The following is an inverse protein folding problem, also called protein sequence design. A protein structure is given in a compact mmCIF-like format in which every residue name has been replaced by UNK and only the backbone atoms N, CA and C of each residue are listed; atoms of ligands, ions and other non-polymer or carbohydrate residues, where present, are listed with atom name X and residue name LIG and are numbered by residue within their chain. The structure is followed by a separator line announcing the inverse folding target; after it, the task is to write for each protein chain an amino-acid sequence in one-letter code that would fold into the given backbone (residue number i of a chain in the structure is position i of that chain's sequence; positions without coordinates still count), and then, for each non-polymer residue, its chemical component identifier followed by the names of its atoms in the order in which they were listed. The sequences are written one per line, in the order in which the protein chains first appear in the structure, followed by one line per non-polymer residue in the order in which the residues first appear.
data_IF_947400851854
#
_entry.id   IF_947400851854
#
_cell.length_a   1.000
_cell.length_b   1.000
_cell.length_c   1.000
_cell.angle_alpha   90.00
_cell.angle_beta   90.00
_cell.angle_gamma   90.00
#
_symmetry.space_group_name_H-M   'P 1'
#
loop_
_entity.id
_entity.type
_entity.pdbx_description
1 polymer ?
#
# COMPACT_ATOMS: atom_id res chain seq x y z
N UNK A 1 7.87 43.65 39.04
CA UNK A 1 5.32 43.74 39.06
C UNK A 1 5.52 42.67 37.73
N UNK A 2 4.22 42.08 38.35
CA UNK A 2 3.63 40.99 37.65
C UNK A 2 2.43 41.68 37.02
N UNK A 3 2.01 41.33 35.49
CA UNK A 3 1.29 41.37 34.69
C UNK A 3 1.05 40.46 33.94
N UNK A 4 0.37 39.07 34.83
CA UNK A 4 -0.32 38.35 33.49
C UNK A 4 -1.43 39.03 32.99
N UNK A 5 -2.08 39.22 31.51
CA UNK A 5 -2.70 39.70 31.20
C UNK A 5 -4.21 38.37 30.47
N UNK A 6 -5.25 37.99 31.15
CA UNK A 6 -5.96 37.52 31.06
C UNK A 6 -6.70 37.34 30.05
N UNK A 7 -6.74 36.82 28.95
CA UNK A 7 -7.83 36.51 27.79
C UNK A 7 -8.98 36.07 27.50
N UNK A 8 -10.47 36.65 27.73
CA UNK A 8 -11.60 35.80 28.19
C UNK A 8 -11.86 34.93 26.68
N UNK A 9 -12.50 33.73 26.88
CA UNK A 9 -12.82 32.49 25.34
C UNK A 9 -14.21 33.14 24.99
N UNK A 10 -14.28 33.88 24.43
CA UNK A 10 -15.48 33.99 23.82
C UNK A 10 -15.95 35.10 22.46
N UNK A 11 -14.56 35.30 21.51
CA UNK A 11 -14.40 36.03 20.26
C UNK A 11 -13.67 35.48 19.64
N UNK A 12 -13.99 33.84 19.55
CA UNK A 12 -13.74 33.24 18.50
C UNK A 12 -14.36 33.02 16.72
N UNK A 13 -15.53 33.95 16.78
CA UNK A 13 -16.71 33.46 16.02
C UNK A 13 -16.62 34.80 14.38
N UNK A 14 -16.26 35.49 14.79
CA UNK A 14 -15.89 36.74 13.94
C UNK A 14 -14.34 37.11 12.99
N UNK A 15 -13.54 36.78 13.06
CA UNK A 15 -12.28 37.16 13.04
C UNK A 15 -11.72 36.20 11.84
N UNK A 16 -13.11 35.14 11.20
CA UNK A 16 -12.65 34.26 10.06
C UNK A 16 -13.69 34.61 8.84
N UNK A 17 -13.76 35.37 8.92
CA UNK A 17 -14.74 36.15 7.23
C UNK A 17 -14.17 36.85 6.37
N UNK A 18 -13.17 37.43 6.70
CA UNK A 18 -12.69 38.46 5.73
C UNK A 18 -10.74 38.17 5.22
N UNK A 19 -10.46 37.06 5.08
CA UNK A 19 -9.64 37.63 4.29
C UNK A 19 -10.17 35.71 2.96
N UNK A 20 -10.82 36.29 2.31
CA UNK A 20 -11.35 35.70 1.06
C UNK A 20 -11.22 36.84 -0.01
N UNK A 21 -10.10 37.12 -0.31
CA UNK A 21 -9.83 37.25 -1.52
C UNK A 21 -8.21 37.32 -2.21
N UNK A 22 -7.91 36.68 -2.26
CA UNK A 22 -6.23 35.91 -2.85
C UNK A 22 -5.72 34.41 -3.00
N UNK A 23 -6.63 33.74 -3.48
CA UNK A 23 -6.22 32.02 -4.54
C UNK A 23 -7.24 31.42 -4.35
N UNK A 24 -8.00 31.68 -5.66
CA UNK A 24 -8.75 31.17 -6.40
C UNK A 24 -7.49 29.65 -7.04
N UNK A 25 -7.67 28.84 -6.59
CA UNK A 25 -7.68 27.35 -6.04
C UNK A 25 -7.84 26.05 -5.85
N UNK A 26 -8.49 25.35 -6.18
CA UNK A 26 -8.86 24.15 -5.90
C UNK A 26 -9.58 23.68 -4.14
N UNK A 27 -10.91 23.21 -4.43
CA UNK A 27 -11.57 22.73 -3.19
C UNK A 27 -10.74 21.53 -2.53
N UNK A 28 -10.43 21.20 -1.51
CA UNK A 28 -9.72 20.21 -0.78
C UNK A 28 -10.98 19.59 -0.04
N UNK A 29 -11.80 18.37 -1.14
CA UNK A 29 -12.55 17.71 0.11
C UNK A 29 -12.35 17.11 0.75
N UNK A 30 -12.87 17.49 2.31
CA UNK A 30 -13.08 16.21 3.29
C UNK A 30 -13.47 15.24 2.84
N UNK A 31 -12.84 14.23 2.07
CA UNK A 31 -13.43 13.11 2.50
C UNK A 31 -12.50 12.37 3.18
N UNK A 32 -12.96 11.15 3.55
CA UNK A 32 -12.13 9.99 4.40
C UNK A 32 -10.75 9.54 3.49
N UNK A 33 -9.52 9.96 3.84
CA UNK A 33 -8.39 9.82 3.65
C UNK A 33 -8.41 8.88 2.14
N UNK A 34 -8.47 9.76 0.62
CA UNK A 34 -8.44 9.08 -0.41
C UNK A 34 -6.74 9.14 -0.43
N UNK A 35 -6.63 7.87 -0.11
CA UNK A 35 -5.04 7.31 -0.32
C UNK A 35 -4.53 8.39 -1.83
N UNK A 36 -3.35 8.80 -1.98
CA UNK A 36 -3.09 10.21 -3.11
C UNK A 36 -1.95 9.40 -3.84
N UNK A 37 -2.22 8.34 -4.87
CA UNK A 37 -0.96 7.11 -5.20
C UNK A 37 0.10 8.02 -5.90
N UNK A 38 0.36 9.23 -6.37
CA UNK A 38 1.27 10.14 -6.73
C UNK A 38 2.59 10.29 -5.29
N UNK A 39 2.29 10.38 -4.14
CA UNK A 39 2.85 10.45 -3.09
C UNK A 39 3.37 9.00 -2.22
N UNK A 40 2.77 7.97 -2.27
CA UNK A 40 3.17 6.52 -2.04
C UNK A 40 4.02 6.33 -2.88
N UNK A 41 5.16 5.43 -2.65
CA UNK A 41 6.19 4.12 -3.63
C UNK A 41 5.39 3.23 -3.42
N UNK A 42 4.50 3.08 -3.10
CA UNK A 42 3.47 2.00 -3.23
C UNK A 42 2.50 1.79 -4.31
N UNK A 43 2.47 0.64 -4.95
CA UNK A 43 1.52 0.38 -5.94
C UNK A 43 0.02 -0.19 -5.34
N UNK A 44 -0.98 0.40 -5.83
CA UNK A 44 -2.49 0.41 -5.87
C UNK A 44 -2.77 -1.10 -6.36
N UNK A 45 -2.50 -2.29 -5.99
CA UNK A 45 -3.16 -3.74 -7.05
C UNK A 45 -4.83 -3.64 -7.50
N UNK A 46 -4.76 -3.75 -8.46
CA UNK A 46 -6.23 -3.59 -9.40
C UNK A 46 -7.09 -4.82 -8.96
N UNK A 47 -7.58 -4.59 -7.86
CA UNK A 47 -9.09 -5.46 -7.63
C UNK A 47 -10.34 -5.34 -7.57
N UNK A 48 -11.11 -6.42 -8.05
CA UNK A 48 -12.46 -6.89 -7.55
C UNK A 48 -13.02 -7.18 -6.33
N UNK A 49 -14.46 -6.97 -6.34
CA UNK A 49 -15.12 -8.03 -5.24
C UNK A 49 -16.32 -7.82 -5.53
N UNK A 50 -16.62 -9.29 -5.30
CA UNK A 50 -18.09 -10.07 -5.32
C UNK A 50 -18.90 -10.26 -4.52
N UNK A 51 -19.86 -9.61 -4.19
CA UNK A 51 -21.33 -9.98 -2.52
C UNK A 51 -21.27 -11.14 -3.17
N UNK A 52 -21.75 -12.35 -2.41
CA UNK A 52 -22.18 -13.45 -2.83
C UNK A 52 -23.50 -13.48 -1.53
N UNK A 53 -24.69 -14.39 -1.20
CA UNK A 53 -25.76 -14.41 0.12
C UNK A 53 -25.12 -14.66 1.04
N UNK A 54 -23.62 -15.84 0.76
CA UNK A 54 -22.75 -16.12 1.70
C UNK A 54 -21.78 -15.52 3.10
N UNK A 55 -21.10 -14.86 1.91
CA UNK A 55 -19.88 -13.93 1.75
C UNK A 55 -19.07 -13.24 0.47
N UNK A 56 -18.20 -13.04 0.94
CA UNK A 56 -17.24 -12.14 -0.54
C UNK A 56 -15.97 -13.14 -1.14
N UNK A 57 -15.71 -12.59 -2.41
CA UNK A 57 -14.79 -13.01 -3.24
C UNK A 57 -14.34 -11.61 -3.43
N UNK A 58 -12.68 -11.58 -3.02
CA UNK A 58 -11.92 -10.70 -3.62
C UNK A 58 -10.78 -11.14 -4.53
N UNK A 59 -10.66 -10.39 -5.36
CA UNK A 59 -9.79 -10.60 -6.57
C UNK A 59 -8.69 -9.85 -6.70
N UNK A 60 -7.89 -9.84 -6.34
CA UNK A 60 -6.25 -9.04 -6.37
C UNK A 60 -5.26 -9.45 -7.51
N UNK A 61 -4.74 -8.20 -8.85
CA UNK A 61 -3.91 -8.90 -9.78
C UNK A 61 -2.75 -8.24 -8.94
N UNK A 62 -1.71 -9.36 -8.85
CA UNK A 62 -0.19 -9.15 -8.09
C UNK A 62 0.79 -9.57 -8.56
N UNK A 63 0.40 -9.42 -9.84
CA UNK A 63 2.07 -9.60 -10.78
C UNK A 63 3.65 -9.34 -10.52
N UNK A 64 4.42 -11.00 -10.33
CA UNK A 64 5.29 -10.90 -10.12
C UNK A 64 5.46 -10.91 -8.44
N UNK A 65 4.79 -11.45 -7.53
CA UNK A 65 5.02 -11.49 -6.11
C UNK A 65 4.52 -12.79 -5.82
N UNK A 66 5.11 -13.28 -4.44
CA UNK A 66 5.01 -14.60 -4.43
C UNK A 66 4.12 -14.99 -3.18
N UNK A 67 3.81 -16.13 -3.19
CA UNK A 67 2.98 -16.35 -1.93
C UNK A 67 3.34 -15.76 -1.08
N UNK A 68 4.20 -16.29 -0.50
CA UNK A 68 5.37 -15.82 0.92
C UNK A 68 5.50 -14.52 1.11
N UNK A 69 4.97 -13.34 0.43
CA UNK A 69 5.36 -11.96 0.50
C UNK A 69 3.90 -11.21 0.49
N UNK A 70 2.93 -11.94 0.42
CA UNK A 70 1.95 -11.28 0.70
C UNK A 70 1.37 -11.78 2.18
N UNK A 71 0.59 -10.57 2.43
CA UNK A 71 -0.10 -10.56 4.06
C UNK A 71 -1.63 -10.20 3.84
N UNK A 72 -2.27 -11.25 4.75
CA UNK A 72 -3.79 -10.40 5.18
C UNK A 72 -4.22 -10.34 6.25
N UNK A 73 -4.43 -9.37 6.33
CA UNK A 73 -5.10 -8.86 7.78
C UNK A 73 -6.65 -8.20 7.56
N UNK A 74 -7.67 -9.06 8.48
CA UNK A 74 -9.08 -8.61 8.50
C UNK A 74 -8.69 -7.89 9.88
N UNK A 75 -9.33 -6.77 9.65
CA UNK A 75 -9.95 -5.47 10.51
C UNK A 75 -11.02 -4.95 11.18
N UNK A 76 -11.20 -3.72 12.22
CA UNK A 76 -12.36 -3.41 11.75
C UNK A 76 -13.47 -4.20 12.48
N UNK A 77 -13.40 -4.87 13.41
CA UNK A 77 -13.94 -6.13 14.36
C UNK A 77 -14.67 -7.21 12.73
N UNK A 78 -14.08 -7.73 11.67
CA UNK A 78 -14.30 -8.02 10.35
C UNK A 78 -14.66 -7.35 9.52
N UNK A 79 -14.76 -5.91 9.39
CA UNK A 79 -15.55 -5.14 8.14
C UNK A 79 -14.48 -5.05 7.37
N UNK A 80 -13.25 -4.88 7.43
CA UNK A 80 -12.11 -4.76 6.57
C UNK A 80 -11.48 -5.81 5.94
N UNK A 81 -10.90 -6.01 5.15
CA UNK A 81 -9.78 -6.84 4.43
C UNK A 81 -8.97 -5.89 4.12
N UNK A 82 -6.86 -6.03 4.62
CA UNK A 82 -6.24 -5.33 4.05
C UNK A 82 -5.17 -6.21 3.58
N UNK A 83 -4.50 -6.17 2.41
CA UNK A 83 -4.19 -6.67 1.35
C UNK A 83 -2.72 -6.13 1.36
N UNK A 84 -1.07 -6.63 1.56
CA UNK A 84 -0.15 -6.26 1.60
C UNK A 84 0.94 -6.87 1.36
N UNK A 85 1.96 -6.25 1.18
CA UNK A 85 3.41 -7.11 0.09
C UNK A 85 4.20 -6.66 -0.28
N UNK A 86 5.24 -7.10 -0.97
CA UNK A 86 5.83 -6.40 -2.02
C UNK A 86 6.03 -7.22 -2.90
N UNK A 87 6.69 -6.51 -4.17
CA UNK A 87 7.31 -7.65 -5.10
C UNK A 87 8.83 -8.22 -5.20
N UNK A 88 8.88 -9.20 -5.61
CA UNK A 88 10.06 -10.02 -5.02
C UNK A 88 10.85 -9.56 -6.67
N UNK A 89 11.89 -8.73 -6.24
CA UNK A 89 12.61 -7.94 -6.92
C UNK A 89 13.74 -9.69 -8.04
N UNK A 90 13.92 -9.34 -9.13
CA UNK A 90 14.90 -10.63 -9.47
C UNK A 90 16.01 -9.74 -8.86
N UNK A 91 16.84 -10.33 -7.80
CA UNK A 91 18.11 -9.90 -6.83
C UNK A 91 19.13 -9.41 -8.40
N UNK A 92 19.38 -8.03 -8.74
CA UNK A 92 20.26 -7.70 -9.10
C UNK A 92 20.00 -6.73 -7.89
N UNK A 93 21.59 -7.72 -7.43
CA UNK A 93 21.94 -6.49 -6.32
C UNK A 93 22.21 -5.15 -6.70
N UNK A 94 21.07 -3.87 -5.75
CA UNK A 94 21.12 -2.61 -6.27
C UNK A 94 22.27 -2.13 -5.11
N UNK A 95 23.50 -2.16 -6.14
CA UNK A 95 24.08 -0.76 -5.48
C UNK A 95 23.56 0.94 -5.31
N UNK A 96 23.37 1.01 -3.96
CA UNK A 96 23.25 2.62 -3.46
C UNK A 96 24.25 3.21 -4.59
N UNK A 97 23.42 4.08 -5.10
CA UNK A 97 23.86 5.35 -6.03
C UNK A 97 23.20 6.49 -4.98
N UNK A 98 24.25 6.73 -4.14
CA UNK A 98 24.58 8.36 -3.75
C UNK A 98 25.53 9.19 -4.93
N UNK A 99 24.98 9.52 -5.21
CA UNK A 99 25.89 10.74 -6.45
C UNK A 99 27.20 11.18 -5.22
N UNK A 100 27.87 11.60 -5.49
CA UNK A 100 29.01 12.64 -5.54
C UNK A 100 29.94 12.44 -6.45
N UNK A 101 30.04 13.18 -7.57
CA UNK A 101 31.27 13.05 -8.22
C UNK A 101 32.60 12.80 -8.70
N UNK A 102 33.27 12.71 -9.85
CA UNK A 102 34.02 12.05 -10.61
C UNK A 102 35.58 12.99 -9.80
N UNK A 103 36.51 11.94 -10.18
CA UNK A 103 38.41 11.82 -10.75
C UNK A 103 38.56 10.64 -10.92
N UNK A 104 39.33 10.72 -12.03
CA UNK A 104 39.90 9.82 -12.62
C UNK A 104 41.45 8.83 -11.97
N UNK A 105 41.68 7.62 -12.03
CA UNK A 105 43.21 7.85 -13.01
C UNK A 105 43.49 5.73 -12.54
N UNK A 106 43.89 5.31 -13.96
CA UNK A 106 44.63 4.55 -14.58
C UNK A 106 45.35 3.08 -13.78
N UNK A 107 45.31 2.40 -14.28
CA UNK A 107 46.37 1.23 -14.54
C UNK A 107 45.96 -0.23 -14.50
N UNK A 108 45.86 -0.74 -15.45
CA UNK A 108 46.26 -2.17 -15.79
C UNK A 108 46.95 -3.08 -15.26
N UNK A 109 46.61 -4.76 -15.16
CA UNK A 109 47.32 -5.83 -15.15
C UNK A 109 46.45 -6.86 -14.88
N UNK A 110 46.52 -8.07 -15.33
CA UNK A 110 46.26 -9.10 -16.71
C UNK A 110 46.26 -10.65 -15.69
N UNK A 111 45.08 -11.62 -16.50
CA UNK A 111 44.54 -13.26 -16.10
C UNK A 111 45.88 -13.72 -15.33
N UNK A 112 45.51 -15.11 -15.67
CA UNK A 112 44.63 -16.14 -15.47
C UNK A 112 43.73 -17.10 -14.49
N UNK A 113 42.72 -17.88 -14.11
CA UNK A 113 42.24 -19.17 -14.24
C UNK A 113 41.34 -19.48 -14.48
N UNK A 114 40.86 -21.00 -14.83
CA UNK A 114 39.51 -21.13 -15.39
C UNK A 114 38.84 -21.81 -14.28
N UNK A 115 37.36 -21.69 -14.34
CA UNK A 115 36.22 -22.78 -13.81
C UNK A 115 35.29 -22.78 -14.42
N UNK A 116 34.34 -23.38 -14.73
CA UNK A 116 32.75 -23.01 -15.58
C UNK A 116 31.63 -22.99 -14.74
N UNK A 117 31.10 -22.02 -14.63
CA UNK A 117 29.73 -21.78 -14.35
C UNK A 117 28.85 -20.58 -14.78
N UNK A 118 28.25 -21.28 -16.03
CA UNK A 118 27.47 -20.72 -17.29
C UNK A 118 26.55 -19.76 -16.42
N UNK A 119 26.61 -18.61 -16.06
CA UNK A 119 25.62 -17.28 -15.55
C UNK A 119 25.74 -17.04 -16.59
N UNK A 120 24.38 -15.99 -17.01
CA UNK A 120 24.13 -15.55 -18.01
C UNK A 120 25.02 -13.69 -17.56
N UNK A 121 25.58 -13.45 -18.47
CA UNK A 121 26.33 -11.90 -18.23
C UNK A 121 25.33 -10.98 -18.31
N UNK A 122 25.43 -10.14 -16.95
CA UNK A 122 25.31 -9.41 -16.30
C UNK A 122 25.50 -7.99 -17.25
N UNK A 123 24.93 -8.46 -18.57
CA UNK A 123 25.47 -6.90 -19.36
C UNK A 123 24.71 -5.67 -18.80
N UNK A 124 25.48 -4.48 -18.80
CA UNK A 124 25.14 -3.38 -18.71
C UNK A 124 23.75 -2.64 -19.38
N UNK A 125 22.76 -3.47 -19.23
CA UNK A 125 21.41 -3.27 -19.49
C UNK A 125 21.06 -1.75 -19.84
N UNK A 126 21.48 -0.77 -20.37
CA UNK A 126 20.55 0.98 -20.41
C UNK A 126 18.89 -0.09 -20.85
N UNK A 127 18.03 0.37 -19.23
CA UNK A 127 16.67 0.25 -19.27
C UNK A 127 16.25 2.03 -20.11
N UNK A 128 15.85 1.76 -20.82
CA UNK A 128 15.22 3.02 -22.04
C UNK A 128 13.64 3.39 -20.99
N UNK A 129 12.91 2.03 -21.38
CA UNK A 129 11.47 2.76 -21.05
C UNK A 129 11.11 1.48 -20.35
N UNK A 130 10.02 2.11 -19.14
CA UNK A 130 9.29 0.77 -18.46
C UNK A 130 7.54 1.24 -17.90
N UNK A 131 6.84 1.13 -18.27
CA UNK A 131 5.41 1.13 -17.82
C UNK A 131 4.47 0.33 -16.96
N UNK A 132 5.69 -0.42 -16.66
CA UNK A 132 5.02 -1.60 -15.16
C UNK A 132 5.18 -0.71 -13.81
N UNK A 133 4.13 -0.67 -13.52
CA UNK A 133 3.78 -0.41 -12.17
C UNK A 133 4.29 -1.37 -10.74
N UNK A 134 4.34 -2.21 -11.28
CA UNK A 134 4.85 -3.70 -10.88
C UNK A 134 6.18 -3.46 -10.59
N UNK A 135 6.98 -2.95 -10.29
CA UNK A 135 8.61 -2.86 -10.22
C UNK A 135 9.51 -3.33 -9.45
N UNK A 136 10.62 -4.09 -9.15
CA UNK A 136 11.39 -4.64 -7.93
C UNK A 136 11.18 -3.73 -7.03
N UNK A 137 11.28 -4.54 -5.66
CA UNK A 137 11.29 -3.87 -4.20
C UNK A 137 9.87 -2.79 -4.33
N UNK A 138 9.03 -2.69 -4.93
CA UNK A 138 7.81 -1.95 -4.68
C UNK A 138 6.62 -2.31 -3.48
N UNK A 139 6.76 -2.05 -2.97
CA UNK A 139 5.29 -2.42 -1.91
C UNK A 139 4.05 -2.08 -2.37
N UNK A 140 3.50 -3.07 -1.66
CA UNK A 140 1.74 -2.57 -2.15
C UNK A 140 0.99 -2.60 -0.41
N UNK A 141 -0.64 -1.82 -0.55
CA UNK A 141 -1.23 -1.75 0.40
C UNK A 141 -2.61 -1.73 -0.29
N UNK A 142 -3.31 -2.38 -0.15
CA UNK A 142 -4.93 -2.13 -0.21
C UNK A 142 -5.88 -2.35 0.94
N UNK A 143 -7.10 -1.87 1.42
CA UNK A 143 -7.91 -2.07 2.32
C UNK A 143 -9.01 -2.01 1.57
N UNK A 144 -9.75 -3.27 2.22
CA UNK A 144 -11.10 -3.02 0.96
C UNK A 144 -12.47 -3.14 2.26
N UNK A 145 -13.28 -1.87 2.46
CA UNK A 145 -14.27 -2.16 3.32
C UNK A 145 -15.62 -2.85 3.14
N UNK A 146 -15.75 -3.60 3.71
CA UNK A 146 -17.55 -4.49 3.68
C UNK A 146 -18.40 -4.11 3.97
N UNK A 147 -19.63 -3.73 3.68
CA UNK A 147 -21.05 -3.78 4.14
C UNK A 147 -21.39 -4.49 5.54
N UNK A 148 -20.82 -5.55 5.68
CA UNK A 148 -21.13 -6.72 6.80
C UNK A 148 -19.86 -7.13 7.21
N UNK A 149 -19.63 -7.45 8.18
CA UNK A 149 -18.68 -8.22 8.90
C UNK A 149 -18.79 -9.60 8.57
N UNK A 150 -16.97 -10.08 8.14
CA UNK A 150 -16.89 -11.24 7.90
C UNK A 150 -16.42 -11.89 8.99
N UNK A 151 -16.31 -13.42 9.04
CA UNK A 151 -15.92 -14.27 9.93
C UNK A 151 -14.25 -14.45 10.04
N UNK A 152 -13.47 -14.23 10.94
CA UNK A 152 -12.10 -14.38 10.39
C UNK A 152 -11.44 -15.67 10.79
N UNK A 153 -12.07 -16.31 10.99
CA UNK A 153 -12.01 -18.03 10.72
C UNK A 153 -12.13 -19.00 10.07
N UNK A 154 -12.98 -18.24 9.04
CA UNK A 154 -13.75 -18.53 7.72
C UNK A 154 -13.21 -18.14 6.50
N UNK A 155 -11.75 -17.53 6.24
CA UNK A 155 -11.18 -16.94 5.42
C UNK A 155 -9.86 -18.11 4.35
N UNK A 156 -10.80 -18.13 3.61
CA UNK A 156 -9.82 -19.20 2.62
C UNK A 156 -8.78 -18.38 1.34
N UNK A 157 -7.55 -18.37 1.10
CA UNK A 157 -7.25 -17.86 0.18
C UNK A 157 -6.15 -18.58 -0.66
N UNK A 158 -6.12 -18.22 -2.06
CA UNK A 158 -5.53 -18.86 -3.08
C UNK A 158 -4.56 -17.93 -3.94
N UNK A 159 -3.44 -18.51 -4.91
CA UNK A 159 -3.20 -17.41 -5.62
C UNK A 159 -2.88 -18.29 -6.84
N UNK A 160 -2.65 -18.25 -8.12
CA UNK A 160 -2.12 -18.95 -9.82
C UNK A 160 -2.33 -17.53 -10.59
N UNK A 161 -1.59 -17.89 -11.24
CA UNK A 161 -1.27 -16.56 -12.31
C UNK A 161 -0.65 -15.35 -12.34
N UNK A 162 -0.58 -14.67 -10.55
CA UNK A 162 -0.55 -13.85 -10.53
C UNK A 162 -1.59 -12.83 -9.91
N UNK A 163 -2.80 -13.88 -9.89
CA UNK A 163 -3.80 -13.27 -8.94
C UNK A 163 -4.16 -13.79 -7.74
N UNK A 164 -4.50 -12.75 -7.09
CA UNK A 164 -4.89 -13.68 -5.56
C UNK A 164 -6.07 -13.44 -5.37
N UNK A 165 -7.00 -14.56 -5.48
CA UNK A 165 -7.91 -14.96 -4.96
C UNK A 165 -8.32 -15.15 -3.15
N UNK A 166 -9.26 -14.56 -2.51
CA UNK A 166 -9.62 -14.46 -1.03
C UNK A 166 -11.16 -14.89 -1.19
N UNK A 167 -11.87 -15.54 -0.20
CA UNK A 167 -13.21 -16.09 -0.23
C UNK A 167 -13.53 -15.76 1.33
N UNK A 168 -14.25 -14.86 1.76
CA UNK A 168 -14.19 -14.07 3.12
C UNK A 168 -15.98 -15.13 3.41
N UNK A 169 -16.10 -15.75 4.66
CA UNK A 169 -17.50 -15.91 4.89
C UNK A 169 -17.96 -14.79 5.91
N UNK A 170 -19.27 -14.82 5.35
CA UNK A 170 -19.96 -13.30 5.74
C UNK A 170 -20.67 -13.74 7.70
N UNK A 171 -20.23 -13.04 8.59
CA UNK A 171 -20.61 -13.34 10.02
C UNK A 171 -22.36 -13.71 10.01
N UNK A 172 -22.46 -14.34 11.27
CA UNK A 172 -23.68 -15.13 11.07
C UNK A 172 -23.85 -14.40 12.11
N UNK A 173 -25.10 -12.92 12.04
CA UNK A 173 -25.47 -12.12 12.86
C UNK A 173 -26.40 -12.77 14.18
N UNK A 174 -25.84 -12.95 15.20
CA UNK A 174 -26.72 -13.72 16.47
C UNK A 174 -27.73 -12.81 17.15
N UNK A 175 -29.03 -12.96 16.39
CA UNK A 175 -29.87 -12.53 17.30
C UNK A 175 -29.45 -12.08 18.54
N UNK A 176 -29.91 -10.55 18.57
CA UNK A 176 -29.79 -9.79 20.39
C UNK A 176 -31.13 -9.98 20.47
N UNK A 177 -30.92 -10.98 22.09
CA UNK A 177 -31.96 -10.56 22.94
C UNK A 177 -31.82 -9.84 23.99
N UNK A 178 -32.85 -9.14 24.50
CA UNK A 178 -33.44 -7.93 25.13
C UNK A 178 -33.40 -9.00 26.46
N UNK A 179 -33.00 -8.33 27.54
CA UNK A 179 -33.32 -9.28 28.92
C UNK A 179 -33.82 -7.83 29.97
N UNK A 180 -35.13 -8.29 30.25
CA UNK A 180 -35.56 -7.10 30.95
C UNK A 180 -34.96 -7.49 32.37
N UNK A 181 -34.77 -5.87 32.76
CA UNK A 181 -34.23 -6.17 34.64
C UNK A 181 -35.50 -5.84 35.49
N UNK A 182 -35.38 -6.95 36.56
CA UNK A 182 -36.32 -6.80 37.21
C UNK A 182 -36.70 -5.42 38.46
#
# INVERSE_FOLDING_TARGET
MSLSLFFPPEFRSVVRSLEDSANHGLPLARGPISFDPRLSRNTTPAIDVTESATGYQVLAELPGVKKSDVELIVGDNGRSLTIRGQVSGRSRAEASVDGEEVQMETARSVSPDESESKSCPKSATKHLYSERTYTPNTKFLRTIQFPRAVDPNQVKATMADGVLCVTLARMVLVKRMSILVP
#
